data_IF_049224808008
#
_entry.id   IF_049224808008
#
_cell.length_a   1.000
_cell.length_b   1.000
_cell.length_c   1.000
_cell.angle_alpha   90.00
_cell.angle_beta   90.00
_cell.angle_gamma   90.00
#
_symmetry.space_group_name_H-M   'P 1'
#
loop_
_entity.id
_entity.type
_entity.pdbx_description
1 polymer ?
#
# COMPACT_ATOMS: atom_id res chain seq x y z
N UNK A 1 2.68 13.24 12.43
CA UNK A 1 2.64 13.79 11.16
C UNK A 1 1.98 12.91 10.24
N UNK A 2 0.82 13.25 9.25
CA UNK A 2 0.13 12.52 8.78
C UNK A 2 -1.17 12.69 8.26
N UNK A 3 -1.96 13.77 8.77
CA UNK A 3 -2.94 14.53 8.68
C UNK A 3 -3.48 14.83 7.53
N UNK A 4 -2.68 15.52 6.43
CA UNK A 4 -2.87 15.01 5.12
C UNK A 4 -3.90 13.88 4.24
N UNK A 5 -3.11 12.67 4.60
CA UNK A 5 -3.58 11.50 4.31
C UNK A 5 -5.39 11.08 4.77
N UNK A 6 -5.18 11.17 6.42
CA UNK A 6 -6.16 11.31 6.96
C UNK A 6 -7.64 11.77 6.29
N UNK A 7 -7.20 13.65 6.17
CA UNK A 7 -8.22 14.15 5.67
C UNK A 7 -8.73 14.23 4.32
N UNK A 8 -8.11 13.56 3.51
CA UNK A 8 -8.39 12.89 2.26
C UNK A 8 -9.21 11.22 2.38
N UNK A 9 -8.71 10.84 3.08
CA UNK A 9 -9.47 9.84 3.18
C UNK A 9 -10.79 9.76 3.82
N UNK A 10 -11.07 10.55 4.64
CA UNK A 10 -12.20 11.20 5.31
C UNK A 10 -13.25 11.88 3.88
N UNK A 11 -12.36 12.65 3.05
CA UNK A 11 -13.25 13.01 1.80
C UNK A 11 -13.80 12.42 0.94
N UNK A 12 -12.98 11.35 0.59
CA UNK A 12 -13.13 9.96 -0.38
C UNK A 12 -14.27 9.37 0.58
N UNK A 13 -14.57 8.88 1.81
CA UNK A 13 -15.77 8.45 2.45
C UNK A 13 -16.83 9.07 2.09
N UNK A 14 -16.60 10.51 2.36
CA UNK A 14 -17.54 11.90 2.36
C UNK A 14 -18.17 11.39 1.14
N UNK A 15 -17.42 11.51 -0.23
CA UNK A 15 -17.75 10.92 -1.49
C UNK A 15 -18.56 10.35 -1.77
N UNK A 16 -18.04 8.96 -1.54
CA UNK A 16 -18.69 7.75 -1.86
C UNK A 16 -19.78 7.21 -1.28
N UNK A 17 -19.95 7.45 0.36
CA UNK A 17 -21.03 6.99 0.89
C UNK A 17 -20.80 6.01 1.48
N UNK A 18 -21.28 5.24 2.55
CA UNK A 18 -21.29 4.45 3.61
C UNK A 18 -20.98 2.83 3.32
N UNK A 19 -21.81 2.91 1.72
CA UNK A 19 -22.01 1.32 1.07
C UNK A 19 -20.68 1.29 0.81
N UNK A 20 -19.38 2.26 0.15
CA UNK A 20 -18.56 1.87 -0.17
C UNK A 20 -17.08 2.44 0.91
N UNK A 21 -18.07 1.76 2.06
CA UNK A 21 -16.87 2.08 3.15
C UNK A 21 -15.77 0.98 3.16
N UNK A 22 -16.22 -0.03 3.18
CA UNK A 22 -15.30 -1.69 3.15
C UNK A 22 -14.56 -1.26 1.65
N UNK A 23 -14.72 -0.76 0.44
CA UNK A 23 -13.71 -0.89 -0.41
C UNK A 23 -13.08 0.39 -0.37
N UNK A 24 -13.05 1.40 0.36
CA UNK A 24 -11.91 2.57 0.48
C UNK A 24 -10.93 2.22 1.66
N UNK A 25 -11.35 1.66 2.78
CA UNK A 25 -10.73 0.85 4.01
C UNK A 25 -9.72 -0.06 2.87
N UNK A 26 -10.28 -1.36 2.22
CA UNK A 26 -9.29 -2.62 1.86
C UNK A 26 -8.29 -1.74 0.24
N UNK A 27 -8.53 -0.69 -0.02
CA UNK A 27 -7.94 0.18 -0.99
C UNK A 27 -7.02 0.74 -0.35
N UNK A 28 -6.51 1.24 1.03
CA UNK A 28 -5.37 1.62 2.22
C UNK A 28 -4.35 0.10 2.10
N UNK A 29 -5.12 -1.19 1.81
CA UNK A 29 -3.91 -2.08 1.76
C UNK A 29 -3.21 -2.02 0.19
N UNK A 30 -2.95 -1.08 -0.15
CA UNK A 30 -2.51 -0.76 -2.18
C UNK A 30 -1.30 0.29 -1.00
N UNK A 31 -1.21 0.96 -0.08
CA UNK A 31 -0.43 1.92 0.28
C UNK A 31 0.92 0.98 0.50
N UNK A 32 1.38 -0.53 0.74
CA UNK A 32 2.28 -1.36 0.73
C UNK A 32 2.97 -1.14 -0.81
N UNK A 33 2.07 -1.37 -1.55
CA UNK A 33 2.51 -1.47 -3.13
C UNK A 33 3.78 0.44 -3.08
N UNK A 34 3.51 1.11 -2.67
CA UNK A 34 3.60 2.32 -2.78
C UNK A 34 5.17 2.57 -1.69
N UNK A 35 4.69 1.98 -0.57
CA UNK A 35 5.94 1.57 -0.01
C UNK A 35 7.21 0.65 -0.39
N UNK A 36 6.62 -0.32 -0.76
CA UNK A 36 7.53 -1.09 -1.31
C UNK A 36 8.19 -0.46 -2.46
N UNK A 37 7.55 0.60 -3.22
CA UNK A 37 8.49 0.85 -4.64
C UNK A 37 9.04 2.21 -4.05
N UNK A 38 8.25 2.56 -3.30
CA UNK A 38 9.63 4.02 -2.29
C UNK A 38 11.16 3.31 -1.97
N UNK A 39 10.46 2.02 -1.48
CA UNK A 39 11.78 1.43 -0.52
C UNK A 39 12.78 0.74 -1.42
N UNK A 40 12.66 0.39 -2.70
CA UNK A 40 13.31 -0.02 -3.72
C UNK A 40 14.26 1.19 -4.13
N UNK A 41 13.45 2.45 -4.72
CA UNK A 41 13.87 3.02 -5.39
C UNK A 41 14.97 4.30 -4.18
N UNK A 42 14.23 4.16 -3.11
CA UNK A 42 15.46 4.60 -1.97
C UNK A 42 16.70 3.88 -1.92
N UNK A 43 16.67 2.55 -1.71
CA UNK A 43 17.58 1.52 -1.55
C UNK A 43 18.50 1.75 -2.99
N UNK A 44 17.85 1.91 -4.25
CA UNK A 44 19.32 2.02 -4.63
C UNK A 44 19.86 3.64 -5.64
N UNK A 45 19.18 4.48 -4.81
CA UNK A 45 19.75 6.00 -5.10
C UNK A 45 20.47 6.08 -3.85
N UNK A 46 20.20 5.69 -2.60
CA UNK A 46 20.71 6.20 -1.10
C UNK A 46 20.92 4.83 -0.34
N UNK A 47 21.47 3.78 -0.89
CA UNK A 47 21.73 2.49 0.01
C UNK A 47 22.31 2.58 1.25
N UNK A 48 23.19 3.75 1.81
CA UNK A 48 23.69 3.51 2.88
C UNK A 48 22.39 4.09 4.13
N UNK A 49 21.40 4.86 3.66
CA UNK A 49 20.13 5.20 4.09
C UNK A 49 19.39 4.53 4.50
N UNK A 50 19.47 3.27 4.05
CA UNK A 50 18.45 2.30 3.91
C UNK A 50 18.78 0.73 4.11
N UNK A 51 18.54 0.24 5.53
CA UNK A 51 19.56 -0.95 6.43
C UNK A 51 18.32 -2.21 5.65
N UNK A 52 17.41 -1.92 4.89
CA UNK A 52 16.48 -2.93 4.61
C UNK A 52 17.59 -3.97 3.12
N UNK A 53 17.84 -4.69 3.72
CA UNK A 53 18.78 -6.06 3.45
C UNK A 53 17.40 -6.60 1.84
N UNK A 54 17.91 -5.99 0.82
CA UNK A 54 17.30 -6.36 -0.36
C UNK A 54 17.72 -7.95 -0.80
N UNK A 55 17.34 -8.73 -0.54
CA UNK A 55 17.55 -9.98 -0.53
C UNK A 55 16.81 -10.53 -1.67
N UNK A 56 16.70 -11.75 -2.87
CA UNK A 56 15.68 -11.98 -3.75
C UNK A 56 14.62 -12.60 -3.20
N UNK A 57 15.12 -13.28 -2.11
CA UNK A 57 13.37 -13.83 -1.25
C UNK A 57 12.99 -13.07 -0.23
N UNK A 58 13.16 -11.55 -0.10
CA UNK A 58 12.35 -11.09 1.08
C UNK A 58 11.85 -9.64 -0.54
N UNK A 59 11.88 -9.52 -1.21
CA UNK A 59 11.62 -9.58 -2.38
C UNK A 59 10.33 -9.76 -3.09
N UNK A 60 10.84 -11.22 -2.98
CA UNK A 60 9.41 -12.08 -3.42
C UNK A 60 8.69 -12.22 -3.00
N UNK A 61 8.64 -12.83 -1.08
CA UNK A 61 7.77 -12.61 -0.03
C UNK A 61 6.98 -11.45 -0.16
N UNK A 62 7.59 -9.93 -0.31
CA UNK A 62 7.05 -8.75 -0.62
C UNK A 62 6.35 -8.48 -1.90
N UNK A 63 6.02 -9.17 -2.52
CA UNK A 63 5.69 -9.07 -4.06
C UNK A 63 4.27 -10.08 -3.79
N UNK A 64 4.50 -11.65 -3.04
CA UNK A 64 3.52 -11.87 -3.30
C UNK A 64 2.63 -12.09 -2.00
N UNK A 65 2.83 -11.14 -0.90
CA UNK A 65 1.96 -10.05 -0.04
C UNK A 65 1.35 -9.30 -0.32
N UNK A 66 1.78 -8.48 -1.68
CA UNK A 66 1.39 -7.34 -2.92
C UNK A 66 -0.01 -8.31 -3.12
N UNK A 67 0.42 -8.93 -4.20
CA UNK A 67 -0.43 -10.05 -4.50
C UNK A 67 -1.50 -10.63 -4.16
N UNK A 68 -1.50 -11.15 -2.85
CA UNK A 68 -2.88 -11.74 -1.48
C UNK A 68 -3.29 -10.15 -1.22
N UNK A 69 -3.14 -9.08 -1.21
CA UNK A 69 -3.51 -8.16 -0.65
C UNK A 69 -4.97 -7.25 -2.44
N UNK A 70 -4.00 -7.32 -3.01
CA UNK A 70 -4.45 -7.45 -4.70
C UNK A 70 -5.83 -8.09 -4.68
N UNK A 71 -5.57 -9.61 -4.64
CA UNK A 71 -6.76 -10.26 -5.01
C UNK A 71 -7.51 -10.26 -3.87
N UNK A 72 -7.56 -10.11 -2.40
CA UNK A 72 -8.51 -9.63 -1.69
C UNK A 72 -9.34 -8.85 -1.79
N UNK A 73 -8.47 -7.33 -2.78
CA UNK A 73 -9.69 -6.53 -3.10
C UNK A 73 -10.21 -6.31 -4.13
N UNK A 74 -9.68 -7.91 -5.07
CA UNK A 74 -10.50 -8.45 -6.42
C UNK A 74 -11.57 -8.76 -5.87
N UNK A 75 -12.03 -9.48 -5.08
CA UNK A 75 -12.85 -10.84 -4.49
C UNK A 75 -13.53 -9.67 -4.05
N UNK A 76 -13.04 -8.69 -2.54
CA UNK A 76 -14.33 -7.70 -2.52
C UNK A 76 -14.89 -7.16 -3.15
N UNK A 77 -14.59 -6.53 -4.23
CA UNK A 77 -15.17 -6.28 -5.73
C UNK A 77 -16.19 -7.12 -6.73
N UNK A 78 -16.09 -8.40 -6.35
CA UNK A 78 -17.56 -9.49 -6.81
C UNK A 78 -18.66 -9.42 -5.73
#
# INVERSE_FOLDING_TARGET
MGAGGFILQNFAIALAGLAFLPFLNALQGIQYVFLFLIIIFLARKFPRIVEEKLSKKNILQKVISIALIGLGLVILSL
#
